data_IF_207963252650
#
_entry.id   IF_207963252650
#
_cell.length_a   1.000
_cell.length_b   1.000
_cell.length_c   1.000
_cell.angle_alpha   90.00
_cell.angle_beta   90.00
_cell.angle_gamma   90.00
#
_symmetry.space_group_name_H-M   'P 1'
#
loop_
_entity.id
_entity.type
_entity.pdbx_description
1 polymer ?
#
# COMPACT_ATOMS: atom_id res chain seq x y z
N UNK A 1 -9.01 -6.24 -11.09
CA UNK A 1 -9.70 -7.48 -9.66
C UNK A 1 -10.31 -7.06 -8.34
N UNK A 2 -10.19 -8.09 -7.43
CA UNK A 2 -10.83 -7.67 -6.17
C UNK A 2 -10.34 -6.66 -5.25
N UNK A 3 -9.07 -6.18 -5.71
CA UNK A 3 -8.32 -5.44 -4.64
C UNK A 3 -7.97 -3.94 -5.09
N UNK A 4 -7.71 -3.24 -3.89
CA UNK A 4 -6.80 -1.83 -3.66
C UNK A 4 -5.69 -2.14 -4.04
N UNK A 5 -5.04 -1.61 -5.16
CA UNK A 5 -2.98 -1.29 -4.88
C UNK A 5 -3.08 -0.01 -4.02
N UNK A 6 -2.32 -0.20 -3.39
CA UNK A 6 -1.67 1.01 -2.73
C UNK A 6 -0.31 0.77 -2.93
N UNK A 7 0.34 1.83 -3.63
CA UNK A 7 1.86 1.53 -3.66
C UNK A 7 2.51 3.10 -3.44
N UNK A 8 3.56 2.99 -3.12
CA UNK A 8 4.39 4.41 -3.11
C UNK A 8 5.68 4.27 -4.15
N UNK A 9 5.96 3.55 -5.06
CA UNK A 9 7.16 3.29 -6.12
C UNK A 9 8.27 3.57 -4.86
N UNK A 10 9.35 4.07 -5.48
CA UNK A 10 10.51 4.15 -5.10
C UNK A 10 9.90 4.19 -3.11
N UNK A 11 9.21 5.33 -2.54
CA UNK A 11 8.85 5.46 -1.39
C UNK A 11 9.76 5.35 -0.22
N UNK A 12 10.52 6.24 -0.35
CA UNK A 12 11.80 6.78 0.65
C UNK A 12 10.83 7.75 1.94
N UNK A 13 9.98 8.20 1.62
CA UNK A 13 8.91 9.61 2.26
C UNK A 13 6.95 8.84 2.07
N UNK A 14 6.76 7.63 1.31
CA UNK A 14 5.36 7.27 1.38
C UNK A 14 4.76 6.40 2.37
N UNK A 15 5.91 6.93 3.42
CA UNK A 15 5.22 5.95 4.61
C UNK A 15 3.99 6.76 5.67
N UNK A 16 3.67 8.11 4.88
CA UNK A 16 2.74 8.51 5.16
C UNK A 16 1.36 8.99 4.75
N UNK A 17 1.82 8.47 3.03
CA UNK A 17 0.51 7.72 2.33
C UNK A 17 0.06 6.41 2.94
N UNK A 18 0.88 5.50 3.75
CA UNK A 18 0.54 4.36 3.95
C UNK A 18 -0.10 4.47 5.19
N UNK A 19 0.02 5.14 5.98
CA UNK A 19 -0.11 5.57 7.16
C UNK A 19 -2.02 5.83 7.33
N UNK A 20 -2.05 6.80 6.35
CA UNK A 20 -3.25 7.09 6.39
C UNK A 20 -4.16 6.15 5.80
N UNK A 21 -4.08 5.48 4.64
CA UNK A 21 -5.09 4.38 4.24
C UNK A 21 -4.91 3.43 5.23
N UNK A 22 -4.28 3.19 5.98
CA UNK A 22 -4.42 2.26 7.46
C UNK A 22 -5.30 2.97 8.19
N UNK A 23 -5.30 3.99 8.55
CA UNK A 23 -6.48 5.08 9.12
C UNK A 23 -7.65 5.05 8.82
N UNK A 24 -7.69 5.03 7.42
CA UNK A 24 -8.69 4.89 6.49
C UNK A 24 -9.74 4.02 7.12
N UNK A 25 -9.14 2.59 6.35
CA UNK A 25 -9.23 1.02 7.57
C UNK A 25 -10.09 1.21 9.20
N UNK A 26 -9.15 1.79 9.70
CA UNK A 26 -9.39 1.78 11.23
C UNK A 26 -10.64 2.62 11.70
N UNK A 27 -10.79 3.75 10.93
CA UNK A 27 -11.97 4.72 11.31
C UNK A 27 -13.01 4.25 10.72
N UNK A 28 -12.99 3.26 9.32
CA UNK A 28 -14.41 2.91 8.88
C UNK A 28 -14.56 1.82 8.78
N UNK A 29 -15.24 0.82 9.19
CA UNK A 29 -15.60 -0.54 9.70
C UNK A 29 -16.37 -0.59 8.33
N UNK A 30 -16.92 -0.17 7.51
CA UNK A 30 -17.70 0.28 6.26
C UNK A 30 -16.68 -0.35 4.86
N UNK A 31 -15.44 0.02 5.47
CA UNK A 31 -14.14 -0.57 4.57
C UNK A 31 -13.88 -1.64 4.70
N UNK A 32 -14.44 -2.33 3.69
CA UNK A 32 -14.31 -4.01 3.42
C UNK A 32 -13.42 -4.01 2.13
N UNK A 33 -12.80 -3.42 1.24
CA UNK A 33 -12.67 -3.59 -0.10
C UNK A 33 -10.93 -4.23 0.57
N UNK A 34 -10.29 -5.33 -0.09
CA UNK A 34 -9.35 -5.49 0.06
C UNK A 34 -8.53 -4.84 -0.87
N UNK A 35 -7.28 -4.69 0.35
CA UNK A 35 -6.48 -3.60 0.33
C UNK A 35 -4.42 -4.44 -0.03
N UNK A 36 -3.94 -4.22 -1.36
CA UNK A 36 -2.78 -5.11 -1.33
C UNK A 36 -1.75 -3.51 -1.16
N UNK A 37 -0.81 -3.83 -0.16
CA UNK A 37 -0.38 -2.27 0.03
C UNK A 37 1.51 -2.82 -0.38
N UNK A 38 2.01 -2.18 -0.91
CA UNK A 38 3.35 -2.14 -1.57
C UNK A 38 4.06 -1.34 -1.40
N UNK A 39 4.91 -1.65 -0.39
CA UNK A 39 6.16 -0.73 0.21
C UNK A 39 7.43 -0.28 -0.63
N UNK A 40 8.14 0.62 -0.43
CA UNK A 40 9.09 0.97 -1.46
C UNK A 40 10.27 1.13 -0.62
N UNK A 41 11.41 0.10 -1.14
CA UNK A 41 12.47 -0.06 -1.10
C UNK A 41 13.72 0.82 -0.55
N UNK A 42 13.12 2.05 -0.43
CA UNK A 42 13.89 2.99 -0.14
C UNK A 42 13.75 3.76 1.54
N UNK A 43 12.13 2.77 2.00
CA UNK A 43 11.59 3.30 2.80
C UNK A 43 11.94 2.82 4.28
N UNK A 44 12.63 3.38 5.17
CA UNK A 44 13.44 3.36 6.32
C UNK A 44 12.69 2.09 7.49
N UNK A 45 13.90 0.91 7.44
CA UNK A 45 13.40 0.08 8.15
C UNK A 45 12.13 0.17 9.65
N UNK A 46 12.80 1.19 10.12
CA UNK A 46 11.88 1.77 11.15
C UNK A 46 10.57 1.69 11.45
N UNK A 47 10.47 2.98 9.92
CA UNK A 47 8.76 3.02 9.65
C UNK A 47 8.46 1.71 8.84
N UNK A 48 9.01 1.17 7.89
CA UNK A 48 8.35 -0.02 7.25
C UNK A 48 7.92 -0.95 8.85
N UNK A 49 8.66 -1.22 9.59
CA UNK A 49 7.94 -2.56 10.68
C UNK A 49 6.64 -1.67 11.79
N UNK A 50 6.45 -0.48 11.55
CA UNK A 50 5.46 0.15 11.59
C UNK A 50 4.41 0.19 11.55
N UNK A 51 4.56 -0.01 10.09
CA UNK A 51 3.31 0.16 9.22
C UNK A 51 3.29 -1.22 8.93
N UNK A 52 3.49 -2.44 8.89
CA UNK A 52 3.74 -3.97 8.85
C UNK A 52 2.70 -4.08 10.49
N UNK A 53 3.67 -3.75 11.61
CA UNK A 53 2.47 -3.71 12.84
C UNK A 53 1.26 -2.90 12.61
N UNK A 54 1.19 -1.76 12.63
CA UNK A 54 -0.24 -1.31 12.52
C UNK A 54 -1.59 -1.92 11.44
N UNK A 55 -0.64 -2.54 10.12
CA UNK A 55 -2.03 -3.10 9.09
C UNK A 55 -2.07 -4.76 9.40
N UNK A 56 -1.06 -5.29 10.30
CA UNK A 56 -1.18 -6.42 10.58
C UNK A 56 -2.08 -6.76 11.62
N UNK A 57 -3.24 -5.75 12.14
CA UNK A 57 -4.46 -5.84 12.72
C UNK A 57 -6.02 -5.62 11.98
N UNK A 58 -5.56 -5.76 10.65
CA UNK A 58 -7.29 -4.98 9.58
C UNK A 58 -6.55 -6.25 8.73
N UNK A 59 -7.79 -6.92 9.12
CA UNK A 59 -8.09 -8.57 8.00
C UNK A 59 -8.20 -7.98 6.50
N UNK A 60 -8.64 -7.46 5.94
CA UNK A 60 -8.75 -6.64 4.87
C UNK A 60 -7.22 -6.13 4.08
N UNK A 61 -6.30 -5.68 4.71
CA UNK A 61 -5.15 -5.31 4.13
C UNK A 61 -4.49 -6.47 4.21
N UNK A 62 -3.61 -6.69 3.17
CA UNK A 62 -2.15 -7.21 3.13
C UNK A 62 -1.15 -5.99 2.24
N UNK A 63 0.11 -6.06 3.62
CA UNK A 63 1.21 -5.66 3.37
C UNK A 63 2.88 -6.37 2.99
N UNK A 64 3.23 -6.65 1.81
CA UNK A 64 4.49 -6.80 0.94
C UNK A 64 5.14 -5.41 1.02
N UNK A 65 6.75 -6.08 1.13
CA UNK A 65 7.31 -5.36 1.14
C UNK A 65 8.00 -4.94 -0.71
N UNK A 66 8.13 -5.97 -0.85
CA UNK A 66 8.24 -5.68 -2.33
C UNK A 66 7.73 -6.91 -3.77
N UNK A 67 7.21 -6.85 -5.14
CA UNK A 67 7.07 -7.47 -5.92
C UNK A 67 7.88 -7.00 -6.99
N UNK A 68 8.34 -7.91 -7.77
CA UNK A 68 9.00 -8.00 -9.14
C UNK A 68 8.19 -7.60 -10.43
N UNK A 69 6.99 -7.66 -9.95
CA UNK A 69 5.89 -7.92 -11.35
C UNK A 69 4.68 -6.69 -10.94
N UNK A 70 5.28 -5.33 -11.21
CA UNK A 70 4.12 -4.15 -9.81
C UNK A 70 3.16 -3.92 -11.63
N UNK A 71 3.51 -4.26 -12.46
CA UNK A 71 2.56 -4.18 -13.71
C UNK A 71 1.87 -5.03 -13.56
N UNK A 72 1.76 -6.58 -13.48
CA UNK A 72 0.84 -7.79 -13.28
C UNK A 72 -0.09 -7.09 -11.67
N UNK A 73 0.49 -6.69 -11.04
CA UNK A 73 -0.08 -6.04 -10.20
C UNK A 73 -1.49 -4.70 -10.16
N UNK A 74 -1.06 -3.54 -10.92
CA UNK A 74 -1.41 -2.56 -11.57
C UNK A 74 -2.49 -3.37 -12.23
N UNK A 75 -2.32 -3.89 -13.17
CA UNK A 75 -3.12 -4.43 -14.22
C UNK A 75 -4.64 -5.66 -13.01
N UNK A 76 -4.16 -6.34 -12.53
CA UNK A 76 -4.71 -6.83 -11.33
C UNK A 76 -5.59 -5.92 -10.52
N UNK A 77 -5.41 -4.93 -10.22
CA UNK A 77 -5.95 -4.08 -9.16
C UNK A 77 -7.82 -3.76 -9.91
N UNK A 78 -8.72 -3.72 -8.78
CA UNK A 78 -9.49 -2.38 -9.08
C UNK A 78 -9.50 -1.11 -9.43
N UNK A 79 -8.79 -0.66 -8.09
CA UNK A 79 -7.90 0.75 -8.04
C UNK A 79 -6.45 1.33 -8.18
N UNK A 80 -5.83 1.87 -8.09
CA UNK A 80 -4.50 2.31 -7.58
C UNK A 80 -5.21 3.84 -7.26
N UNK A 81 -3.85 3.46 -5.82
CA UNK A 81 -3.66 4.95 -5.14
C UNK A 81 -2.47 5.18 -4.91
N UNK A 82 -1.70 5.45 -5.23
CA UNK A 82 -0.44 6.14 -5.37
C UNK A 82 0.20 7.48 -4.89
N UNK A 83 1.55 7.55 -4.61
CA UNK A 83 1.81 9.53 -4.73
C UNK A 83 2.08 9.99 -5.96
N UNK A 84 1.85 9.18 -7.03
CA UNK A 84 2.11 10.05 -8.10
C UNK A 84 3.44 9.88 -8.77
N UNK A 85 4.58 9.23 -8.50
CA UNK A 85 5.60 9.39 -8.76
C UNK A 85 5.57 9.07 -10.57
N UNK A 86 7.08 9.44 -10.99
CA UNK A 86 7.01 9.47 -12.77
C UNK A 86 7.06 8.09 -12.99
N UNK A 87 7.21 7.16 -12.35
CA UNK A 87 7.30 5.17 -12.63
C UNK A 87 5.71 4.58 -12.39
N UNK A 88 4.65 5.28 -11.88
CA UNK A 88 3.50 5.13 -11.59
C UNK A 88 2.82 5.36 -12.38
N UNK A 89 2.92 6.02 -13.10
CA UNK A 89 2.25 6.57 -14.23
C UNK A 89 2.73 6.08 -15.91
N UNK A 90 3.02 5.20 -16.55
CA UNK A 90 3.57 5.09 -17.61
C UNK A 90 2.21 4.52 -18.38
#
# INVERSE_FOLDING_TARGET
>A
GEYILVTTGGGGDGAELIHDVIDAYQQNPQLQHRALIVLGPYMPARKRNKLLKKGAKISCIKIIEFDNRMEDLIAGAKAVVAMGGYNTYC
#
